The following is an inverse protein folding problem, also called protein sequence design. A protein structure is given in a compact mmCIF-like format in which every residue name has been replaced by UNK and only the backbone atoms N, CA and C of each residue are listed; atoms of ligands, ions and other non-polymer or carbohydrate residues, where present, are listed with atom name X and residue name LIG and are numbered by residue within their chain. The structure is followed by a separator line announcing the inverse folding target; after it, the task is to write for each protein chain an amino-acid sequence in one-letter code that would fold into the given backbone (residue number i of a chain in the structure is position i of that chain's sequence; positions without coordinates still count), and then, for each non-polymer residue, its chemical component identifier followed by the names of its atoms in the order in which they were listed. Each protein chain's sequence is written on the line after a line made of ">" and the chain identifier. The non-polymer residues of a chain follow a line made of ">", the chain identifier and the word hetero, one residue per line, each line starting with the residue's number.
data_IF_073889360672
#
_entry.id   IF_073889360672
#
_cell.length_a   1.000
_cell.length_b   1.000
_cell.length_c   1.000
_cell.angle_alpha   90.00
_cell.angle_beta   90.00
_cell.angle_gamma   90.00
#
_symmetry.space_group_name_H-M   'P 1'
#
loop_
_entity.id
_entity.type
_entity.pdbx_description
1 polymer ?
#
# COMPACT_ATOMS: atom_id res chain seq x y z
N UNK A 1 -6.75 -24.06 -12.25
CA UNK A 1 -6.38 -22.73 -13.04
C UNK A 1 -5.47 -22.50 -12.35
N UNK A 2 -3.88 -22.50 -12.99
CA UNK A 2 -2.61 -21.80 -12.34
C UNK A 2 -3.06 -20.57 -11.99
N UNK A 3 -2.40 -19.95 -10.78
CA UNK A 3 -2.17 -18.09 -10.55
C UNK A 3 -1.49 -17.26 -11.57
N UNK A 4 -1.12 -17.87 -12.63
CA UNK A 4 -0.29 -16.85 -13.74
C UNK A 4 -0.99 -17.11 -14.54
N UNK A 5 -2.05 -17.47 -14.69
CA UNK A 5 -3.37 -17.09 -15.88
C UNK A 5 -4.21 -15.92 -15.22
N UNK A 6 -4.58 -16.25 -14.26
CA UNK A 6 -4.96 -14.82 -13.64
C UNK A 6 -4.55 -13.72 -13.65
N UNK A 7 -3.19 -13.42 -12.80
CA UNK A 7 -2.42 -12.57 -13.38
C UNK A 7 -2.31 -11.70 -14.48
N UNK A 8 -2.23 -12.33 -15.86
CA UNK A 8 -2.07 -11.91 -16.82
C UNK A 8 -3.37 -11.69 -17.26
N UNK A 9 -4.02 -12.19 -17.10
CA UNK A 9 -5.88 -12.02 -17.69
C UNK A 9 -6.26 -10.13 -16.96
N UNK A 10 -5.85 -9.98 -15.55
CA UNK A 10 -6.08 -9.20 -14.91
C UNK A 10 -5.39 -7.75 -15.50
N UNK A 11 -3.59 -7.88 -16.20
CA UNK A 11 -3.48 -6.98 -16.82
C UNK A 11 -3.82 -7.04 -18.14
N UNK A 12 -4.27 -7.40 -18.95
CA UNK A 12 -4.36 -7.28 -20.50
C UNK A 12 -6.09 -7.36 -20.92
N UNK A 13 -6.82 -7.82 -19.64
CA UNK A 13 -8.36 -7.70 -19.94
C UNK A 13 -9.08 -6.31 -18.90
N UNK A 14 -8.39 -6.17 -18.06
CA UNK A 14 -9.45 -5.07 -16.97
C UNK A 14 -9.42 -3.73 -17.28
N UNK A 15 -8.44 -3.52 -18.82
CA UNK A 15 -8.33 -2.41 -19.26
C UNK A 15 -9.81 -2.15 -20.54
N UNK A 16 -10.53 -3.05 -20.73
CA UNK A 16 -11.70 -3.04 -21.36
C UNK A 16 -12.82 -3.75 -21.17
N UNK A 17 -12.97 -4.34 -19.56
CA UNK A 17 -13.99 -5.02 -19.16
C UNK A 17 -13.48 -5.02 -17.87
N UNK A 18 -14.88 -5.06 -17.31
CA UNK A 18 -15.38 -4.79 -16.06
C UNK A 18 -15.19 -6.12 -14.87
N UNK A 19 -15.15 -5.52 -13.59
CA UNK A 19 -14.60 -6.97 -12.82
C UNK A 19 -15.78 -8.23 -13.02
N UNK A 20 -17.12 -7.59 -13.15
CA UNK A 20 -18.33 -8.19 -13.27
C UNK A 20 -18.16 -9.15 -14.50
N UNK A 21 -17.83 -8.75 -15.65
CA UNK A 21 -17.48 -9.35 -16.89
C UNK A 21 -16.65 -10.43 -16.64
N UNK A 22 -15.37 -10.14 -16.03
CA UNK A 22 -14.64 -10.95 -16.09
C UNK A 22 -14.59 -12.07 -14.93
N UNK A 23 -15.04 -12.09 -14.05
CA UNK A 23 -16.18 -13.34 -13.24
C UNK A 23 -17.70 -14.21 -13.89
N UNK A 24 -18.33 -13.16 -15.10
CA UNK A 24 -18.98 -14.05 -15.47
C UNK A 24 -18.46 -15.01 -16.20
N UNK A 25 -16.82 -14.61 -17.27
CA UNK A 25 -16.60 -15.30 -18.73
C UNK A 25 -16.00 -16.60 -17.86
N UNK A 26 -15.44 -15.92 -16.63
CA UNK A 26 -14.70 -17.37 -15.91
C UNK A 26 -15.19 -17.79 -15.44
N UNK A 27 -16.43 -18.05 -14.68
CA UNK A 27 -17.11 -18.57 -14.14
C UNK A 27 -16.56 -18.59 -12.61
N UNK A 28 -15.93 -17.91 -12.00
CA UNK A 28 -15.38 -17.36 -10.80
C UNK A 28 -15.35 -16.38 -9.54
N UNK A 29 -15.63 -16.59 -8.62
CA UNK A 29 -15.02 -15.04 -7.86
C UNK A 29 -13.99 -14.94 -7.77
N UNK A 30 -13.71 -13.60 -7.97
CA UNK A 30 -12.15 -13.28 -8.41
C UNK A 30 -11.72 -12.34 -6.59
N UNK A 31 -12.77 -12.23 -5.88
CA UNK A 31 -12.37 -12.04 -4.42
C UNK A 31 -12.04 -12.78 -3.76
N UNK A 32 -12.54 -13.85 -3.87
CA UNK A 32 -12.08 -15.20 -3.27
C UNK A 32 -10.68 -15.56 -3.40
N UNK A 33 -9.89 -15.48 -4.92
CA UNK A 33 -9.05 -15.56 -5.61
C UNK A 33 -7.56 -15.11 -4.46
N UNK A 34 -6.53 -15.72 -4.53
CA UNK A 34 -5.62 -15.38 -3.60
C UNK A 34 -5.20 -14.26 -4.59
N UNK A 35 -4.17 -14.24 -5.87
CA UNK A 35 -4.18 -13.29 -6.69
C UNK A 35 -4.94 -11.60 -6.04
N UNK A 36 -5.78 -11.78 -6.14
CA UNK A 36 -6.65 -10.57 -5.66
C UNK A 36 -6.68 -10.26 -3.97
N UNK A 37 -6.49 -11.00 -3.45
CA UNK A 37 -6.12 -10.92 -2.11
C UNK A 37 -4.65 -9.97 -1.71
N UNK A 38 -3.93 -10.72 -2.47
CA UNK A 38 -2.43 -10.18 -2.50
C UNK A 38 -1.89 -8.60 -3.22
N UNK A 39 -3.10 -8.23 -4.76
CA UNK A 39 -3.01 -7.27 -4.89
C UNK A 39 -4.03 -5.83 -4.29
N UNK A 40 -4.73 -6.82 -3.34
CA UNK A 40 -5.70 -5.42 -2.66
C UNK A 40 -4.92 -5.55 -1.67
N UNK A 41 -4.11 -6.38 -0.91
CA UNK A 41 -2.88 -5.58 0.73
C UNK A 41 -1.96 -5.14 -0.10
N UNK A 42 -1.29 -5.44 -1.48
CA UNK A 42 0.02 -4.68 -2.07
C UNK A 42 -0.62 -3.25 -2.16
N UNK A 43 -1.44 -3.20 -2.66
CA UNK A 43 -2.44 -1.53 -3.23
C UNK A 43 -2.81 -0.78 -1.88
N UNK A 44 -3.14 -1.95 -0.50
CA UNK A 44 -3.16 -1.20 1.05
C UNK A 44 -1.83 -0.82 1.43
N UNK A 45 -0.91 -1.38 1.48
CA UNK A 45 0.38 -1.00 1.73
C UNK A 45 1.27 0.55 1.18
N UNK A 46 0.53 0.48 -0.36
CA UNK A 46 1.55 1.43 -1.34
C UNK A 46 0.08 3.02 -0.45
N UNK A 47 -1.17 2.71 -0.61
CA UNK A 47 -1.95 3.59 -0.24
C UNK A 47 -1.54 4.89 1.25
N UNK A 48 -1.27 3.42 2.26
CA UNK A 48 -1.40 3.90 3.77
C UNK A 48 0.63 4.56 3.27
N UNK A 49 1.70 4.02 2.97
CA UNK A 49 2.72 4.49 3.12
C UNK A 49 2.29 6.31 2.08
N UNK A 50 1.87 6.03 0.82
CA UNK A 50 1.58 7.80 0.41
C UNK A 50 0.69 8.24 1.43
N UNK A 51 -0.17 7.69 2.30
CA UNK A 51 -0.89 9.01 2.79
C UNK A 51 0.11 9.49 4.14
N UNK A 52 0.94 8.51 4.96
CA UNK A 52 1.50 8.89 6.11
C UNK A 52 2.74 9.58 5.63
N UNK A 53 3.02 9.52 4.13
CA UNK A 53 4.11 10.85 3.79
C UNK A 53 3.53 12.30 3.38
N UNK A 54 2.50 12.25 3.14
CA UNK A 54 1.51 13.10 2.49
C UNK A 54 1.45 14.14 3.92
N UNK A 55 0.93 13.28 5.02
CA UNK A 55 0.87 14.08 6.45
C UNK A 55 1.81 14.30 6.56
N UNK A 56 3.12 13.72 7.16
CA UNK A 56 4.60 14.78 7.17
C UNK A 56 4.46 15.56 6.52
N UNK A 57 4.70 15.70 5.36
CA UNK A 57 5.33 16.68 3.95
C UNK A 57 3.95 17.93 4.60
N UNK A 58 3.03 17.22 5.14
CA UNK A 58 2.13 18.83 5.49
C UNK A 58 2.45 19.21 7.04
N UNK A 59 2.97 18.92 7.43
CA UNK A 59 3.09 18.98 9.15
C UNK A 59 4.76 19.69 9.38
N UNK A 60 5.58 18.84 8.73
CA UNK A 60 6.91 19.53 8.94
C UNK A 60 7.40 19.94 7.36
N UNK A 61 6.87 20.02 6.52
CA UNK A 61 7.63 20.17 5.36
C UNK A 61 7.71 19.22 4.28
N UNK A 62 8.43 19.30 3.06
CA UNK A 62 8.92 18.23 1.96
C UNK A 62 10.27 17.41 3.15
N UNK A 63 9.86 15.99 3.34
CA UNK A 63 10.98 15.12 3.87
C UNK A 63 11.22 14.51 2.96
N UNK A 64 12.78 14.27 3.13
CA UNK A 64 14.17 13.77 2.61
C UNK A 64 13.45 12.70 1.96
N UNK A 65 14.03 12.14 0.12
CA UNK A 65 13.88 11.17 -0.37
C UNK A 65 14.81 9.77 0.95
N UNK A 66 15.43 10.13 2.01
CA UNK A 66 16.49 8.72 2.47
C UNK A 66 15.05 8.85 3.54
N UNK A 67 14.44 9.31 4.54
CA UNK A 67 13.18 9.25 5.12
C UNK A 67 12.29 8.74 3.99
N UNK A 68 11.46 9.05 3.04
CA UNK A 68 10.74 8.38 2.48
C UNK A 68 10.69 6.82 1.96
N UNK A 69 11.83 6.47 1.31
CA UNK A 69 12.46 5.18 1.48
C UNK A 69 12.48 4.35 2.37
N UNK A 70 13.17 4.76 3.62
CA UNK A 70 12.92 3.65 5.31
C UNK A 70 11.27 4.10 5.26
N UNK A 71 10.71 4.70 5.14
CA UNK A 71 9.21 4.43 5.68
C UNK A 71 8.12 3.31 4.27
N UNK A 72 8.69 3.54 3.09
CA UNK A 72 8.41 2.45 1.95
C UNK A 72 8.80 0.98 2.31
N UNK A 73 9.85 1.12 3.34
CA UNK A 73 10.47 0.07 3.57
C UNK A 73 9.81 -1.00 4.72
N UNK A 74 8.63 0.37 5.75
CA UNK A 74 8.62 -0.61 6.44
C UNK A 74 7.29 -1.71 6.51
N UNK A 75 7.26 -2.67 7.05
CA UNK A 75 6.06 -3.53 7.30
C UNK A 75 4.94 -2.72 7.37
N UNK A 76 3.78 -3.14 6.64
CA UNK A 76 2.48 -2.42 7.05
C UNK A 76 2.01 -2.13 8.21
N UNK A 77 1.75 -3.11 9.41
CA UNK A 77 1.52 -2.84 9.91
C UNK A 77 2.06 -1.84 11.56
N UNK A 78 3.82 -1.73 11.07
CA UNK A 78 4.67 -0.43 11.27
C UNK A 78 3.88 0.63 10.98
N UNK A 79 3.70 0.86 9.64
CA UNK A 79 3.29 1.91 8.78
C UNK A 79 2.17 2.42 9.51
N UNK A 80 1.10 1.43 9.58
CA UNK A 80 -0.11 1.99 10.55
C UNK A 80 0.16 2.50 11.59
N UNK A 81 1.30 2.04 12.81
CA UNK A 81 1.58 2.07 14.07
C UNK A 81 2.15 3.52 13.51
N UNK A 82 3.14 4.43 12.62
CA UNK A 82 3.48 5.24 12.78
C UNK A 82 2.02 6.86 12.26
N UNK A 83 1.18 6.26 11.83
CA UNK A 83 0.00 7.06 11.19
C UNK A 83 -1.03 7.54 12.56
N UNK A 84 -0.32 6.69 13.58
CA UNK A 84 -1.11 7.21 14.81
C UNK A 84 0.15 7.92 15.61
N UNK A 85 1.06 7.48 16.05
CA UNK A 85 2.38 8.26 16.36
C UNK A 85 2.86 9.52 15.90
N UNK A 86 2.65 9.67 14.37
CA UNK A 86 2.88 11.02 13.73
C UNK A 86 2.16 12.08 14.58
N UNK A 87 0.69 11.80 15.11
CA UNK A 87 -0.18 13.01 15.60
C UNK A 87 0.88 13.71 16.58
N UNK A 88 1.33 12.92 17.22
CA UNK A 88 2.29 13.60 18.63
C UNK A 88 3.64 14.10 18.46
N UNK A 89 4.38 14.25 17.36
CA UNK A 89 4.99 14.46 16.94
C UNK A 89 5.31 16.07 16.81
N UNK A 90 6.32 16.99 16.85
CA UNK A 90 6.86 17.93 16.96
C UNK A 90 7.33 18.56 16.28
N UNK A 91 8.47 17.37 15.87
CA UNK A 91 9.57 18.04 14.36
C UNK A 91 10.09 16.60 13.80
N UNK A 92 10.66 16.69 12.93
CA UNK A 92 10.85 15.78 12.23
C UNK A 92 12.22 15.11 12.86
N UNK A 93 13.01 15.43 14.16
CA UNK A 93 13.15 14.77 14.99
C UNK A 93 12.22 13.42 15.93
N UNK A 94 11.46 14.03 16.33
CA UNK A 94 10.87 12.60 16.23
C UNK A 94 10.20 11.51 15.58
N UNK A 95 10.48 11.53 14.07
CA UNK A 95 10.33 10.81 14.01
C UNK A 95 11.35 10.11 12.88
N UNK A 96 12.34 10.20 13.29
CA UNK A 96 13.94 9.74 13.34
C UNK A 96 14.26 9.35 14.39
N UNK A 97 14.11 9.79 15.51
CA UNK A 97 14.06 8.16 16.80
C UNK A 97 12.98 7.62 16.76
N UNK A 98 11.62 8.35 16.64
CA UNK A 98 10.95 6.83 16.35
C UNK A 98 11.47 5.57 15.45
N UNK A 99 12.27 6.15 14.35
CA UNK A 99 12.45 5.05 13.32
C UNK A 99 13.70 4.28 13.86
N UNK A 100 14.50 4.70 14.31
CA UNK A 100 15.57 3.97 15.24
C UNK A 100 15.19 3.65 16.05
N UNK A 101 14.31 3.43 16.71
CA UNK A 101 14.06 2.62 18.03
C UNK A 101 13.45 1.36 17.59
N UNK A 102 13.05 1.33 16.28
CA UNK A 102 12.86 -0.29 15.93
C UNK A 102 13.47 -0.99 14.90
#
# INVERSE_FOLDING_TARGET
>A
MTDSALRLILVYKFEKLSRTEVESMLGITLRETRVYREIKEEGREEATVNLVVRQLNKRFGEISEELRQQIANLPLPVVEDLSEALLDFTSVADLQAWLEAR
#
